data_IF_269414267332
#
_entry.id   IF_269414267332
#
_cell.length_a   1.000
_cell.length_b   1.000
_cell.length_c   1.000
_cell.angle_alpha   90.00
_cell.angle_beta   90.00
_cell.angle_gamma   90.00
#
_symmetry.space_group_name_H-M   'P 1'
#
loop_
_entity.id
_entity.type
_entity.pdbx_description
1 polymer ?
#
# COMPACT_ATOMS: atom_id res chain seq x y z
N UNK A 1 6.97 -8.59 -17.23
CA UNK A 1 6.18 -9.02 -16.22
C UNK A 1 5.64 -7.67 -15.13
N UNK A 2 5.00 -7.25 -15.78
CA UNK A 2 3.89 -5.96 -14.46
C UNK A 2 4.38 -6.17 -13.24
N UNK A 3 4.70 -5.43 -12.37
CA UNK A 3 4.43 -4.99 -11.14
C UNK A 3 3.35 -5.25 -10.35
N UNK A 4 3.35 -6.49 -9.68
CA UNK A 4 1.99 -6.75 -9.28
C UNK A 4 1.20 -5.61 -7.95
N UNK A 5 1.00 -4.10 -8.25
CA UNK A 5 0.75 -3.01 -7.47
C UNK A 5 -0.37 -3.78 -6.56
N UNK A 6 -1.81 -4.49 -6.92
CA UNK A 6 -2.22 -5.17 -6.22
C UNK A 6 -1.97 -5.90 -5.04
N UNK A 7 -1.03 -6.69 -5.50
CA UNK A 7 -0.08 -7.50 -4.65
C UNK A 7 0.70 -6.67 -3.15
N UNK A 8 1.41 -5.78 -3.51
CA UNK A 8 1.98 -4.74 -3.24
C UNK A 8 0.88 -3.92 -2.03
N UNK A 9 -0.11 -3.96 -2.26
CA UNK A 9 -1.32 -3.32 -2.10
C UNK A 9 -2.42 -3.95 -0.57
N UNK A 10 -1.63 -5.64 -1.32
CA UNK A 10 -2.18 -6.70 -0.43
C UNK A 10 -3.78 -7.20 -0.92
N UNK A 11 -3.95 -6.71 -1.90
CA UNK A 11 -5.35 -6.74 -2.93
C UNK A 11 -5.28 -7.83 -3.94
N UNK A 12 -7.15 -8.36 -4.53
CA UNK A 12 -6.93 -9.25 -5.57
C UNK A 12 -6.61 -8.11 -6.60
N UNK A 13 -6.05 -9.07 -7.82
CA UNK A 13 -6.33 -8.36 -9.08
C UNK A 13 -7.74 -8.74 -9.28
N UNK A 14 -8.19 -7.08 -9.46
CA UNK A 14 -9.86 -7.10 -9.78
C UNK A 14 -10.63 -6.76 -8.75
N UNK A 15 -9.93 -6.58 -7.72
CA UNK A 15 -10.78 -5.52 -6.66
C UNK A 15 -10.92 -4.07 -6.84
N UNK A 16 -12.26 -3.68 -5.97
CA UNK A 16 -12.83 -2.29 -6.62
C UNK A 16 -11.91 -1.27 -5.88
N UNK A 17 -12.30 0.26 -6.56
CA UNK A 17 -11.91 1.35 -6.50
C UNK A 17 -11.97 1.45 -4.24
N UNK A 18 -12.86 1.02 -3.98
CA UNK A 18 -13.50 1.45 -2.49
C UNK A 18 -12.26 0.01 -1.65
N UNK A 19 -11.84 -0.99 -2.53
CA UNK A 19 -10.60 -2.25 -2.13
C UNK A 19 -9.60 -1.35 -1.80
N UNK A 20 -8.98 -0.79 -3.11
CA UNK A 20 -8.04 -0.13 -3.22
C UNK A 20 -7.83 0.94 -2.16
N UNK A 21 -8.61 1.61 -1.62
CA UNK A 21 -8.95 2.72 -0.80
C UNK A 21 -8.55 2.57 0.58
N UNK A 22 -9.74 1.37 1.23
CA UNK A 22 -9.36 0.58 2.35
C UNK A 22 -7.71 0.19 2.27
N UNK A 23 -7.33 -0.38 1.44
CA UNK A 23 -5.79 -1.28 1.44
C UNK A 23 -5.08 -0.17 1.76
N UNK A 24 -5.15 1.12 1.13
CA UNK A 24 -3.88 1.94 0.98
C UNK A 24 -4.38 2.70 2.16
N UNK A 25 -5.48 2.85 2.97
CA UNK A 25 -5.40 3.33 4.46
C UNK A 25 -5.09 2.53 5.66
N UNK A 26 -5.19 1.42 4.91
CA UNK A 26 -4.46 0.32 6.65
C UNK A 26 -3.63 0.17 6.15
N UNK A 27 -2.84 0.39 5.20
CA UNK A 27 -1.48 0.20 5.01
C UNK A 27 -0.97 1.80 5.80
N UNK A 28 -1.04 2.73 4.82
CA UNK A 28 -0.71 4.26 6.01
C UNK A 28 -0.55 4.12 7.12
N UNK A 29 -1.81 3.56 7.77
CA UNK A 29 -2.25 3.54 9.22
C UNK A 29 -1.42 2.81 9.87
N UNK A 30 -0.42 1.38 9.29
CA UNK A 30 0.24 0.78 10.03
C UNK A 30 2.01 1.36 9.78
N UNK A 31 2.13 1.83 8.55
CA UNK A 31 3.54 2.42 8.22
C UNK A 31 3.53 4.10 9.03
N UNK A 32 2.43 4.77 9.04
CA UNK A 32 2.78 6.15 9.53
C UNK A 32 2.92 6.20 11.50
N UNK A 33 2.88 5.04 11.80
CA UNK A 33 2.37 4.74 13.18
C UNK A 33 3.70 5.15 13.99
N UNK A 34 4.14 6.28 14.83
CA UNK A 34 5.42 6.26 14.90
C UNK A 34 6.14 5.28 16.18
N UNK A 35 4.89 4.76 16.87
CA UNK A 35 4.99 3.93 17.93
C UNK A 35 5.20 2.19 17.53
N UNK A 36 4.66 2.16 16.10
CA UNK A 36 5.15 0.86 15.35
C UNK A 36 6.01 0.89 14.67
N UNK A 37 6.31 1.91 13.85
CA UNK A 37 7.38 1.36 12.97
C UNK A 37 8.65 2.92 13.21
N UNK A 38 9.53 2.81 13.49
CA UNK A 38 11.25 3.49 13.51
C UNK A 38 11.92 2.65 12.65
N UNK A 39 11.56 1.91 11.80
CA UNK A 39 12.55 1.27 10.66
C UNK A 39 12.45 2.01 9.56
N UNK A 40 13.35 2.10 8.80
CA UNK A 40 13.47 3.03 7.62
C UNK A 40 12.80 2.18 6.38
N UNK A 41 12.36 0.81 6.69
CA UNK A 41 12.03 -0.12 5.93
C UNK A 41 10.49 0.54 5.89
N UNK A 42 9.95 1.40 6.92
CA UNK A 42 8.64 1.55 6.93
C UNK A 42 8.23 2.72 5.59
N UNK A 43 9.38 3.72 5.49
CA UNK A 43 9.36 4.92 4.17
C UNK A 43 8.75 3.61 3.14
N UNK A 44 9.83 3.26 2.50
CA UNK A 44 10.59 2.14 1.60
C UNK A 44 8.78 1.66 0.93
N UNK A 45 8.39 0.84 1.86
CA UNK A 45 6.80 -0.04 1.37
C UNK A 45 5.90 1.29 1.46
N UNK A 46 5.99 2.43 2.01
CA UNK A 46 4.97 3.17 1.63
C UNK A 46 4.90 3.88 0.33
N UNK A 47 6.50 4.29 0.81
CA UNK A 47 6.49 4.71 -1.05
C UNK A 47 5.96 4.07 -2.45
N UNK A 48 6.30 2.45 -2.20
CA UNK A 48 5.62 1.08 -2.96
C UNK A 48 4.06 1.05 -3.03
N UNK A 49 3.84 0.91 -1.67
CA UNK A 49 1.79 1.50 -1.52
C UNK A 49 1.32 2.47 -2.07
N UNK A 50 2.19 3.81 -2.53
CA UNK A 50 1.52 4.77 -2.64
C UNK A 50 1.84 4.73 -4.28
N UNK A 51 3.10 4.24 -4.75
CA UNK A 51 3.27 4.36 -6.47
C UNK A 51 2.14 3.27 -6.75
N UNK A 52 1.92 2.25 -5.84
CA UNK A 52 1.04 1.12 -6.33
C UNK A 52 -0.82 1.84 -6.41
N UNK A 53 -1.13 2.06 -5.59
CA UNK A 53 -2.34 2.99 -5.15
C UNK A 53 -2.46 4.18 -6.66
N UNK A 54 -1.21 4.61 -6.82
CA UNK A 54 -1.22 6.27 -8.30
C UNK A 54 -1.79 5.44 -9.58
N UNK A 55 -0.69 4.02 -9.23
CA UNK A 55 -1.07 3.73 -10.88
C UNK A 55 -2.19 2.61 -10.86
N UNK A 56 -3.50 2.04 -10.01
CA UNK A 56 -4.24 1.05 -9.98
C UNK A 56 -5.60 1.81 -9.76
N UNK A 57 -5.74 3.14 -8.59
CA UNK A 57 -6.39 3.51 -8.66
C UNK A 57 -6.73 5.05 -9.39
#
# INVERSE_FOLDING_TARGET
>A
MGKDYYCILGIEKGASDEDIKKAYRKQALKFHHPDKNKSPQAEEKFKEVAEAYEVIA
#
